data_IF_401310391404
#
_entry.id   IF_401310391404
#
_cell.length_a   1.000
_cell.length_b   1.000
_cell.length_c   1.000
_cell.angle_alpha   90.00
_cell.angle_beta   90.00
_cell.angle_gamma   90.00
#
_symmetry.space_group_name_H-M   'P 1'
#
loop_
_entity.id
_entity.type
_entity.pdbx_description
1 polymer ?
#
# COMPACT_ATOMS: atom_id res chain seq x y z
N UNK A 1 19.40 4.98 -10.29
CA UNK A 1 19.17 5.39 -9.00
C UNK A 1 18.03 7.02 -9.19
N UNK A 2 16.84 6.91 -8.35
CA UNK A 2 16.24 7.89 -8.40
C UNK A 2 16.27 9.28 -7.19
N UNK A 3 16.03 9.33 -6.80
CA UNK A 3 16.17 10.09 -5.28
C UNK A 3 14.68 10.13 -4.84
N UNK A 4 14.79 10.15 -3.39
CA UNK A 4 13.55 10.21 -2.40
C UNK A 4 12.79 11.39 -2.19
N UNK A 5 12.11 11.29 -2.05
CA UNK A 5 10.69 12.74 -2.35
C UNK A 5 10.06 12.63 -1.05
N UNK A 6 9.36 13.43 -0.70
CA UNK A 6 7.85 13.23 0.29
C UNK A 6 6.90 13.71 0.14
N UNK A 7 5.93 12.64 0.12
CA UNK A 7 5.01 12.08 -0.19
C UNK A 7 4.09 12.76 1.24
N UNK A 8 2.99 13.38 1.19
CA UNK A 8 2.19 13.75 2.38
C UNK A 8 0.80 12.22 2.39
N UNK A 9 0.89 11.67 3.25
CA UNK A 9 -0.49 10.76 3.78
C UNK A 9 -1.56 11.31 3.57
N UNK A 10 -2.38 10.14 3.91
CA UNK A 10 -3.96 11.12 4.03
C UNK A 10 -4.45 11.24 5.36
N UNK A 11 -3.28 11.02 6.42
CA UNK A 11 -3.48 11.18 8.32
C UNK A 11 -2.30 12.42 8.81
N UNK A 12 -1.93 12.99 7.66
CA UNK A 12 -0.84 14.37 8.17
C UNK A 12 0.07 14.55 8.29
N UNK A 13 1.20 12.97 8.12
CA UNK A 13 2.10 12.54 8.20
C UNK A 13 3.20 12.72 6.78
N UNK A 14 4.07 12.24 6.47
CA UNK A 14 4.70 12.00 5.36
C UNK A 14 5.72 11.11 5.41
N UNK A 15 6.28 10.52 4.22
CA UNK A 15 6.77 9.31 4.11
C UNK A 15 7.62 9.69 2.51
N UNK A 16 9.10 9.28 2.42
CA UNK A 16 10.05 9.21 1.58
C UNK A 16 9.69 7.88 0.33
N UNK A 17 9.59 8.57 -0.54
CA UNK A 17 9.43 7.46 -1.63
C UNK A 17 10.59 7.81 -3.06
N UNK A 18 10.63 6.72 -4.05
CA UNK A 18 10.87 7.41 -5.27
C UNK A 18 10.47 8.39 -6.38
N UNK A 19 11.15 9.18 -6.74
CA UNK A 19 10.87 10.57 -7.27
C UNK A 19 10.14 10.12 -8.33
N UNK A 20 10.20 8.94 -9.27
CA UNK A 20 9.88 8.78 -10.46
C UNK A 20 8.46 7.74 -10.40
N UNK A 21 8.32 7.45 -8.80
CA UNK A 21 7.23 7.04 -8.48
C UNK A 21 6.10 7.48 -7.43
N UNK A 22 6.40 9.43 -7.43
CA UNK A 22 5.63 9.71 -6.73
C UNK A 22 3.99 10.02 -6.90
N UNK A 23 3.47 10.23 -8.30
CA UNK A 23 2.49 10.30 -8.84
C UNK A 23 1.47 9.18 -8.79
N UNK A 24 2.01 8.19 -8.88
CA UNK A 24 1.82 6.48 -8.31
C UNK A 24 1.29 6.48 -7.36
N UNK A 25 2.21 6.83 -6.15
CA UNK A 25 2.36 6.29 -4.84
C UNK A 25 0.95 7.58 -4.34
N UNK A 26 0.85 8.74 -4.54
CA UNK A 26 -0.08 9.89 -4.80
C UNK A 26 -1.47 9.58 -5.12
N UNK A 27 -1.61 8.33 -6.36
CA UNK A 27 -2.70 7.95 -6.92
C UNK A 27 -3.57 6.71 -5.93
N UNK A 28 -2.78 5.93 -5.62
CA UNK A 28 -2.37 4.74 -4.33
C UNK A 28 -3.39 5.30 -3.42
N UNK A 29 -3.16 6.82 -2.63
CA UNK A 29 -4.04 6.87 -1.20
C UNK A 29 -5.60 7.56 -1.88
N UNK A 30 -5.44 8.49 -3.00
CA UNK A 30 -6.83 8.49 -3.57
C UNK A 30 -7.70 7.14 -4.15
N UNK A 31 -7.19 5.81 -4.66
CA UNK A 31 -7.63 5.20 -4.93
C UNK A 31 -8.45 4.34 -3.65
N UNK A 32 -7.52 4.39 -2.62
CA UNK A 32 -7.90 3.61 -1.20
C UNK A 32 -8.64 4.61 -0.36
N UNK A 33 -9.44 5.34 -0.98
CA UNK A 33 -10.16 5.90 -0.08
C UNK A 33 -11.74 5.64 -0.45
N UNK A 34 -12.03 4.64 -1.61
CA UNK A 34 -12.92 4.14 -1.82
C UNK A 34 -13.81 2.95 -1.41
N UNK A 35 -12.36 2.42 -1.07
CA UNK A 35 -12.69 0.72 0.02
C UNK A 35 -12.39 0.95 1.17
N UNK A 36 -13.74 0.56 1.99
CA UNK A 36 -13.98 1.22 3.31
C UNK A 36 -13.58 -0.01 4.24
N UNK A 37 -12.68 -1.09 3.19
CA UNK A 37 -11.99 -2.49 4.13
C UNK A 37 -11.08 -2.07 3.76
N UNK A 38 -10.20 -1.62 3.28
CA UNK A 38 -8.90 -1.06 3.41
C UNK A 38 -8.63 -0.20 4.94
N UNK A 39 -7.91 -0.90 5.91
CA UNK A 39 -7.56 -0.37 7.30
C UNK A 39 -6.01 0.72 6.82
N UNK A 40 -5.44 -0.09 6.26
CA UNK A 40 -3.67 1.16 6.25
C UNK A 40 -3.04 0.24 4.65
N UNK A 41 -2.12 0.81 4.18
CA UNK A 41 -1.51 0.60 3.22
C UNK A 41 -0.34 0.58 3.49
N UNK A 42 0.77 -0.38 3.34
CA UNK A 42 2.39 0.22 4.09
C UNK A 42 3.16 -0.33 2.54
N UNK A 43 3.76 0.50 1.74
CA UNK A 43 4.87 0.51 0.95
C UNK A 43 6.41 -0.40 1.62
N UNK A 44 6.72 -0.94 0.68
CA UNK A 44 7.93 -1.58 0.90
C UNK A 44 8.83 -1.93 -0.41
N UNK A 45 9.59 -2.34 -0.25
CA UNK A 45 10.89 -2.89 -1.24
C UNK A 45 11.28 -1.07 -2.14
N UNK A 46 11.51 -1.66 -3.58
CA UNK A 46 12.04 -0.79 -4.29
C UNK A 46 11.59 1.06 -4.09
N UNK A 47 10.55 0.67 -4.18
CA UNK A 47 9.52 1.99 -4.28
C UNK A 47 9.81 3.41 -3.49
N UNK A 48 10.12 2.88 -2.08
CA UNK A 48 11.13 3.62 -0.79
C UNK A 48 12.49 3.39 -1.01
N UNK A 49 13.14 3.21 -2.16
CA UNK A 49 14.41 3.02 -1.92
C UNK A 49 15.32 3.57 -3.16
N UNK A 50 16.87 4.32 -2.66
CA UNK A 50 16.91 5.09 -4.26
C UNK A 50 17.50 4.29 -5.48
N UNK A 51 17.23 2.90 -5.60
CA UNK A 51 17.73 2.16 -6.34
C UNK A 51 15.90 1.73 -7.56
N UNK A 52 14.54 1.97 -7.09
CA UNK A 52 13.48 2.39 -7.72
C UNK A 52 14.58 2.59 -9.42
N UNK A 53 13.50 2.34 -9.84
CA UNK A 53 13.78 2.47 -11.67
C UNK A 53 11.90 2.63 -12.29
N UNK A 54 12.35 2.92 -13.51
CA UNK A 54 10.66 3.08 -14.32
C UNK A 54 10.22 1.77 -14.43
N UNK A 55 10.76 0.73 -14.58
CA UNK A 55 10.45 -0.51 -14.77
C UNK A 55 10.13 -1.47 -13.50
N UNK A 56 10.58 -0.84 -12.12
CA UNK A 56 10.24 -1.32 -11.23
C UNK A 56 8.79 -1.49 -10.72
N UNK A 57 8.27 -2.51 -9.97
CA UNK A 57 7.12 -2.59 -9.82
C UNK A 57 6.79 -1.76 -8.60
N UNK A 58 5.44 -1.52 -7.72
CA UNK A 58 4.93 -1.13 -6.42
C UNK A 58 4.83 -2.10 -5.56
N UNK A 59 5.77 -2.64 -4.88
CA UNK A 59 5.29 -3.39 -3.43
C UNK A 59 4.90 -2.95 -2.82
N UNK A 60 3.03 -3.34 -2.18
CA UNK A 60 2.64 -2.77 -1.24
C UNK A 60 2.01 -3.93 -0.39
N UNK A 61 1.67 -3.73 1.19
CA UNK A 61 0.95 -4.72 1.68
C UNK A 61 -0.28 -4.08 2.33
N UNK A 62 -1.52 -4.57 1.96
CA UNK A 62 -3.11 -4.20 2.63
C UNK A 62 -3.81 -4.84 3.47
N UNK A 63 -3.35 -3.99 4.80
CA UNK A 63 -4.15 -4.60 5.93
C UNK A 63 -6.04 -4.50 6.05
N UNK A 64 -6.41 -5.93 5.80
CA UNK A 64 -8.14 -5.16 5.79
C UNK A 64 -8.83 -5.99 6.94
N UNK A 65 -10.09 -4.83 7.23
CA UNK A 65 -10.83 -5.57 8.36
C UNK A 65 -11.91 -7.15 7.93
N UNK A 66 -11.33 -7.66 7.14
CA UNK A 66 -12.06 -9.16 6.21
C UNK A 66 -11.22 -9.55 5.86
N UNK A 67 -11.28 -11.26 5.84
CA UNK A 67 -10.32 -11.94 5.28
C UNK A 67 -10.11 -11.82 3.98
N UNK A 68 -8.71 -12.11 3.30
CA UNK A 68 -8.76 -12.19 2.06
C UNK A 68 -9.75 -13.06 1.06
N UNK A 69 -10.13 -13.73 0.79
CA UNK A 69 -11.57 -14.38 0.16
C UNK A 69 -12.27 -13.85 0.10
N UNK A 70 -12.92 -12.74 1.55
CA UNK A 70 -13.95 -11.94 1.21
C UNK A 70 -13.46 -10.69 0.32
N UNK A 71 -12.26 -10.05 0.76
CA UNK A 71 -11.64 -8.65 0.35
C UNK A 71 -12.06 -8.88 -1.02
N UNK A 72 -11.24 -9.84 -2.15
CA UNK A 72 -10.96 -9.79 -3.43
C UNK A 72 -12.74 -10.23 -3.87
N UNK A 73 -13.73 -10.01 -3.31
CA UNK A 73 -15.09 -10.28 -3.76
C UNK A 73 -15.73 -8.63 -3.49
N UNK A 74 -15.04 -8.08 -2.37
CA UNK A 74 -15.99 -6.35 -1.81
C UNK A 74 -15.75 -5.73 -3.58
N UNK A 75 -16.90 -5.19 -3.72
CA UNK A 75 -16.94 -4.31 -4.52
C UNK A 75 -15.43 -2.73 -4.59
N UNK A 76 -16.04 -2.52 -3.62
CA UNK A 76 -14.96 -1.14 -2.85
C UNK A 76 -13.36 -1.39 -2.61
N UNK A 77 -12.74 -3.64 -3.17
CA UNK A 77 -11.84 -3.89 -3.06
C UNK A 77 -11.32 -3.33 -4.95
N UNK A 78 -12.39 -4.35 -5.41
CA UNK A 78 -12.24 -4.09 -7.03
C UNK A 78 -12.03 -3.06 -7.07
N UNK A 79 -12.98 -1.74 -7.62
CA UNK A 79 -13.08 -0.63 -7.82
C UNK A 79 -11.49 -0.17 -7.23
N UNK A 80 -11.21 -0.11 -5.85
CA UNK A 80 -9.48 0.34 -5.58
C UNK A 80 -8.57 -0.49 -6.39
N UNK A 81 -8.34 -1.86 -7.01
CA UNK A 81 -7.51 -2.23 -7.59
C UNK A 81 -7.42 -1.89 -9.48
N UNK A 82 -8.93 -1.37 -9.73
CA UNK A 82 -8.77 -0.74 -10.94
C UNK A 82 -8.14 0.86 -11.10
N UNK A 83 -8.54 1.47 -9.57
CA UNK A 83 -8.09 2.67 -9.50
C UNK A 83 -6.42 2.96 -9.56
N UNK A 84 -5.90 1.84 -9.44
CA UNK A 84 -4.91 2.00 -9.00
C UNK A 84 -3.93 2.31 -10.56
N UNK A 85 -5.10 1.97 -11.87
CA UNK A 85 -4.24 1.84 -13.06
C UNK A 85 -5.19 3.15 -13.85
N UNK A 86 -5.56 4.03 -13.16
CA UNK A 86 -6.65 5.01 -13.95
C UNK A 86 -5.56 6.13 -14.58
N UNK A 87 -4.31 6.34 -13.98
CA UNK A 87 -3.37 7.49 -14.37
C UNK A 87 -2.79 6.91 -15.06
N UNK A 88 -2.29 5.25 -15.45
CA UNK A 88 -1.32 4.61 -16.03
C UNK A 88 -1.29 3.22 -17.14
N UNK A 89 -2.61 3.52 -17.77
CA UNK A 89 -3.06 2.78 -18.44
C UNK A 89 -2.53 1.54 -18.46
N UNK A 90 -2.70 0.66 -17.12
CA UNK A 90 -2.34 -0.37 -16.88
C UNK A 90 -0.52 -0.52 -17.06
N UNK A 91 0.33 0.62 -16.93
CA UNK A 91 1.73 0.39 -17.41
C UNK A 91 2.54 0.17 -16.46
N UNK A 92 2.23 0.61 -15.21
CA UNK A 92 2.56 0.60 -13.74
C UNK A 92 2.32 -1.39 -13.00
N UNK A 93 2.94 -1.93 -12.76
CA UNK A 93 2.78 -2.78 -12.00
C UNK A 93 2.44 -2.96 -10.71
N UNK A 94 1.74 -4.02 -9.99
CA UNK A 94 1.70 -3.79 -8.30
C UNK A 94 2.22 -5.00 -7.99
N UNK A 95 2.80 -5.06 -6.68
CA UNK A 95 2.61 -6.52 -6.23
C UNK A 95 1.51 -6.14 -5.11
N UNK A 96 0.82 -6.35 -4.91
CA UNK A 96 -0.46 -6.23 -3.77
C UNK A 96 -0.68 -7.21 -2.68
N UNK A 97 0.16 -7.29 -1.29
CA UNK A 97 -0.16 -8.31 -0.52
C UNK A 97 -1.41 -7.85 0.70
N UNK A 98 -2.32 -9.15 0.74
CA UNK A 98 -3.05 -8.62 1.91
C UNK A 98 -3.29 -9.73 2.56
N UNK A 99 -3.34 -8.89 3.97
CA UNK A 99 -3.34 -9.35 5.58
C UNK A 99 -4.81 -9.03 6.31
N UNK A 100 -4.89 -9.86 7.07
CA UNK A 100 -6.48 -9.91 7.46
C UNK A 100 -6.17 -9.51 8.84
N UNK A 101 -6.04 -7.67 9.56
CA UNK A 101 -5.59 -6.86 10.32
C UNK A 101 -4.34 -7.38 10.96
N UNK A 102 -4.06 -6.45 11.45
CA UNK A 102 -2.20 -6.49 12.28
C UNK A 102 -1.66 -7.69 12.53
N UNK A 103 -2.67 -8.65 13.89
CA UNK A 103 -2.45 -9.39 14.11
C UNK A 103 -2.03 -10.47 13.22
N UNK A 104 -2.66 -10.80 12.14
CA UNK A 104 -1.86 -11.61 11.07
C UNK A 104 -0.35 -11.24 10.14
N UNK A 105 -0.23 -9.91 10.34
CA UNK A 105 1.20 -9.79 9.79
C UNK A 105 1.82 -9.72 11.13
N UNK A 106 1.98 -9.76 11.95
CA UNK A 106 2.88 -10.00 13.51
C UNK A 106 3.15 -11.64 13.43
N UNK A 107 1.79 -12.65 13.04
CA UNK A 107 1.89 -13.66 13.55
C UNK A 107 2.94 -14.39 12.29
N UNK A 108 2.46 -13.75 10.86
CA UNK A 108 3.81 -14.35 10.14
C UNK A 108 4.87 -13.66 9.73
N UNK A 109 5.86 -12.43 10.63
CA UNK A 109 6.71 -11.86 10.83
C UNK A 109 7.79 -13.29 10.68
N UNK A 110 7.65 -14.47 11.24
CA UNK A 110 8.76 -15.11 11.22
C UNK A 110 8.73 -16.10 10.02
N UNK A 111 7.36 -16.45 9.28
CA UNK A 111 7.24 -16.79 8.47
C UNK A 111 8.07 -16.77 7.23
N UNK A 112 8.03 -15.78 6.65
CA UNK A 112 8.97 -15.40 5.44
C UNK A 112 9.78 -14.09 5.78
N UNK A 113 11.16 -13.35 4.94
CA UNK A 113 11.39 -12.45 4.69
C UNK A 113 11.05 -11.59 4.40
N UNK A 114 9.67 -11.05 3.91
CA UNK A 114 8.83 -10.17 3.26
C UNK A 114 8.29 -9.46 4.61
N UNK A 115 7.21 -10.43 5.21
CA UNK A 115 7.04 -9.82 5.86
C UNK A 115 7.72 -8.89 7.53
N UNK A 116 8.88 -9.36 7.53
CA UNK A 116 9.99 -9.00 7.93
C UNK A 116 10.05 -7.19 7.79
N UNK A 117 10.81 -7.91 6.19
CA UNK A 117 11.28 -6.10 5.94
C UNK A 117 9.77 -5.63 5.94
N UNK A 118 8.79 -5.93 5.55
CA UNK A 118 7.45 -5.03 5.91
C UNK A 118 7.17 -4.41 7.07
N UNK A 119 7.63 -4.76 8.49
CA UNK A 119 7.30 -4.29 9.65
C UNK A 119 8.40 -4.08 9.82
N UNK A 120 10.20 -3.81 9.34
CA UNK A 120 11.71 -3.26 9.67
C UNK A 120 11.04 -2.10 9.05
N UNK A 121 11.33 -1.85 7.49
CA UNK A 121 11.22 -0.52 6.61
C UNK A 121 10.31 -0.23 5.81
N UNK A 122 9.37 -0.98 6.20
CA UNK A 122 7.77 -0.13 5.65
C UNK A 122 7.39 0.94 5.79
N UNK A 123 6.96 1.76 4.75
CA UNK A 123 6.46 2.98 5.51
C UNK A 123 4.78 2.76 5.42
N UNK A 124 4.46 3.60 6.20
CA UNK A 124 2.61 3.32 5.91
C UNK A 124 1.96 4.52 5.46
N UNK A 125 1.39 4.03 4.14
CA UNK A 125 0.71 5.53 3.28
C UNK A 125 -0.14 5.43 3.83
N UNK A 126 -1.16 4.82 4.01
CA UNK A 126 -2.84 4.87 4.11
C UNK A 126 -3.25 4.67 5.35
N UNK A 127 -3.82 5.65 6.11
CA UNK A 127 -4.92 4.59 7.17
C UNK A 127 -6.53 5.26 7.08
N UNK A 128 -7.42 4.29 7.29
CA UNK A 128 -8.89 4.40 7.13
C UNK A 128 -9.11 5.13 8.19
N UNK A 129 -9.97 6.46 8.04
CA UNK A 129 -10.74 7.32 8.75
C UNK A 129 -11.61 6.09 9.49
N UNK A 130 -12.08 5.42 8.92
CA UNK A 130 -13.10 4.62 9.11
C UNK A 130 -12.54 3.49 10.67
N UNK A 131 -11.76 3.18 9.93
CA UNK A 131 -10.55 2.27 11.32
C UNK A 131 -10.48 3.25 12.86
N UNK A 132 -11.01 4.05 12.93
CA UNK A 132 -10.99 4.76 14.08
C UNK A 132 -11.99 4.77 14.75
N UNK A 133 -12.73 4.43 14.22
CA UNK A 133 -14.49 4.49 15.40
C UNK A 133 -14.70 2.90 15.59
N UNK A 134 -13.77 2.23 15.72
CA UNK A 134 -14.07 0.72 16.46
C UNK A 134 -12.94 1.22 17.55
N UNK A 135 -13.28 1.77 18.67
CA UNK A 135 -12.63 1.44 19.86
C UNK A 135 -13.72 1.70 21.09
#
# INVERSE_FOLDING_TARGET
>A
MCRLVNVKTNFNTEIEVADIKKEVVENIIEAAGVCSRICQIILFGSVIESRCTEDSDVDMLVISDTPRSKLYKDKGYQEFLRRLHEKDDYDQLYDVICVHNQEELHRNQNTTRLFRNVLEDGKLLYKSPAAFRLK
#
